data_IF_305431900154
#
_entry.id   IF_305431900154
#
_cell.length_a   1.000
_cell.length_b   1.000
_cell.length_c   1.000
_cell.angle_alpha   90.00
_cell.angle_beta   90.00
_cell.angle_gamma   90.00
#
_symmetry.space_group_name_H-M   'P 1'
#
loop_
_entity.id
_entity.type
_entity.pdbx_description
1 polymer ?
#
# COMPACT_ATOMS: atom_id res chain seq x y z
N UNK A 1 24.78 -38.91 -19.53
CA UNK A 1 23.44 -38.35 -19.61
C UNK A 1 23.15 -36.60 -19.59
N UNK A 2 23.17 -36.14 -20.51
CA UNK A 2 22.34 -34.68 -19.63
C UNK A 2 21.26 -34.56 -19.75
N UNK A 3 21.27 -33.44 -19.64
CA UNK A 3 20.00 -32.48 -19.24
C UNK A 3 18.77 -33.03 -18.50
N UNK A 4 19.08 -32.49 -17.18
CA UNK A 4 18.13 -32.41 -16.20
C UNK A 4 17.91 -31.06 -15.53
N UNK A 5 18.85 -29.94 -15.49
CA UNK A 5 19.36 -28.75 -14.81
C UNK A 5 18.99 -27.76 -15.46
N UNK A 6 17.12 -27.76 -16.09
CA UNK A 6 17.22 -25.85 -16.78
C UNK A 6 15.56 -25.93 -16.62
N UNK A 7 14.72 -26.70 -16.71
CA UNK A 7 13.26 -26.50 -16.55
C UNK A 7 12.43 -25.76 -15.34
N UNK A 8 13.12 -25.75 -14.13
CA UNK A 8 12.72 -25.45 -12.92
C UNK A 8 13.14 -24.20 -12.56
N UNK A 9 13.92 -23.43 -13.21
CA UNK A 9 13.86 -21.85 -13.41
C UNK A 9 13.01 -20.83 -14.00
N UNK A 10 12.09 -20.96 -14.92
CA UNK A 10 11.14 -20.28 -15.43
C UNK A 10 9.93 -20.10 -14.93
N UNK A 11 9.34 -20.91 -14.21
CA UNK A 11 8.13 -20.61 -13.40
C UNK A 11 8.06 -20.00 -12.10
N UNK A 12 9.22 -19.57 -11.31
CA UNK A 12 9.10 -19.02 -10.23
C UNK A 12 9.46 -17.58 -10.17
N UNK A 13 9.19 -17.03 -11.33
CA UNK A 13 9.49 -15.58 -11.31
C UNK A 13 8.50 -15.03 -11.63
N UNK A 14 7.72 -14.94 -11.60
CA UNK A 14 6.13 -14.11 -12.21
C UNK A 14 4.59 -14.14 -11.51
N UNK A 15 4.87 -15.05 -10.35
CA UNK A 15 3.88 -14.98 -9.35
C UNK A 15 3.78 -14.41 -8.02
N UNK A 16 4.73 -13.26 -7.65
CA UNK A 16 4.57 -12.26 -6.72
C UNK A 16 3.21 -11.06 -7.26
N UNK A 17 2.64 -11.53 -5.95
CA UNK A 17 1.29 -10.71 -5.96
C UNK A 17 0.76 -9.48 -6.58
N UNK A 18 0.30 -8.98 -7.90
CA UNK A 18 -0.46 -8.23 -8.53
C UNK A 18 -0.98 -7.40 -7.39
N UNK A 19 -0.24 -6.02 -6.67
CA UNK A 19 -1.41 -5.84 -5.93
C UNK A 19 -2.08 -4.58 -6.45
N UNK A 20 -3.29 -4.43 -6.33
CA UNK A 20 -3.42 -3.07 -7.21
C UNK A 20 -3.26 -1.54 -6.37
N UNK A 21 -3.72 -0.59 -6.71
CA UNK A 21 -3.36 0.59 -6.39
C UNK A 21 -4.01 1.11 -5.39
N UNK A 22 -5.54 0.53 -5.11
CA UNK A 22 -6.28 0.29 -3.96
C UNK A 22 -5.95 -0.74 -3.08
N UNK A 23 -4.96 -1.79 -3.36
CA UNK A 23 -4.90 -2.78 -2.02
C UNK A 23 -3.15 -2.11 -1.77
N UNK A 24 -2.42 -1.35 -2.47
CA UNK A 24 -1.26 -0.70 -1.81
C UNK A 24 -1.70 0.03 -1.00
N UNK A 25 -2.72 1.15 -1.56
CA UNK A 25 -2.94 2.48 -0.56
C UNK A 25 -3.93 1.70 0.93
N UNK A 26 -4.11 0.60 1.15
CA UNK A 26 -5.24 0.06 2.03
C UNK A 26 -3.95 -0.20 2.84
N UNK A 27 -3.30 -0.99 2.31
CA UNK A 27 -1.78 -1.36 3.32
C UNK A 27 -0.89 -0.37 3.63
N UNK A 28 -0.65 0.61 2.88
CA UNK A 28 0.23 1.74 3.28
C UNK A 28 -0.71 2.94 4.28
N UNK A 29 -1.89 3.01 4.60
CA UNK A 29 -2.64 3.70 5.35
C UNK A 29 -2.73 2.84 6.79
N UNK A 30 -3.34 1.57 6.36
CA UNK A 30 -2.95 0.76 7.52
C UNK A 30 -2.15 0.29 8.47
N UNK A 31 -1.04 0.18 7.36
CA UNK A 31 0.48 0.25 8.45
C UNK A 31 0.79 1.13 9.08
N UNK A 32 0.70 2.56 8.43
CA UNK A 32 0.83 4.42 9.31
C UNK A 32 0.19 4.31 10.15
N UNK A 33 -1.19 4.40 10.29
CA UNK A 33 -2.12 3.77 11.78
C UNK A 33 -1.74 3.14 12.99
N UNK A 34 -0.78 1.75 12.52
CA UNK A 34 -0.48 1.43 13.66
C UNK A 34 0.90 1.83 14.11
N UNK A 35 1.73 2.05 13.21
CA UNK A 35 2.82 2.79 13.45
C UNK A 35 2.73 4.03 14.41
N UNK A 36 1.83 4.56 14.47
CA UNK A 36 1.38 5.96 14.55
C UNK A 36 0.91 5.40 16.48
N UNK A 37 -0.49 4.41 16.24
CA UNK A 37 -0.86 4.23 17.70
C UNK A 37 0.43 3.48 18.43
N UNK A 38 1.41 2.48 17.88
CA UNK A 38 2.68 1.95 18.79
C UNK A 38 3.32 2.62 19.30
N UNK A 39 3.47 4.17 18.66
CA UNK A 39 4.45 4.93 19.17
C UNK A 39 5.77 4.76 18.41
N UNK A 40 5.66 4.23 17.35
CA UNK A 40 6.68 4.01 16.49
C UNK A 40 6.09 5.17 15.08
N UNK A 41 6.29 6.69 14.86
CA UNK A 41 6.01 7.11 13.63
C UNK A 41 7.31 6.64 12.81
N UNK A 42 6.98 7.27 11.46
CA UNK A 42 8.01 7.63 10.53
C UNK A 42 8.88 8.38 11.02
N UNK A 43 9.73 9.04 10.38
CA UNK A 43 11.16 9.82 10.48
C UNK A 43 10.36 11.06 9.46
N UNK A 44 10.79 11.98 9.46
CA UNK A 44 10.21 13.42 8.73
C UNK A 44 10.70 12.95 6.86
N UNK A 45 11.40 12.05 6.86
CA UNK A 45 11.87 12.19 5.52
C UNK A 45 10.79 10.62 4.81
N UNK A 46 10.83 9.46 5.64
CA UNK A 46 9.77 8.85 5.31
C UNK A 46 8.52 8.95 5.48
N UNK A 47 7.89 10.02 6.52
CA UNK A 47 6.93 10.37 6.14
C UNK A 47 6.61 11.71 5.23
N UNK A 48 7.25 12.49 4.72
CA UNK A 48 7.41 12.86 3.38
C UNK A 48 6.62 11.71 2.62
N UNK A 49 7.48 10.42 2.05
CA UNK A 49 7.68 9.60 1.14
C UNK A 49 6.23 9.00 1.25
N UNK A 50 5.60 8.73 2.45
CA UNK A 50 4.50 8.21 2.70
C UNK A 50 3.57 8.98 2.45
N UNK A 51 3.62 10.63 2.38
CA UNK A 51 2.44 11.42 2.04
C UNK A 51 2.20 11.77 0.45
N UNK A 52 3.46 12.00 -0.40
CA UNK A 52 3.29 11.68 -1.37
C UNK A 52 2.92 10.24 -2.21
N UNK A 53 3.07 8.82 -1.72
CA UNK A 53 2.53 8.06 -1.96
C UNK A 53 0.88 7.91 -1.61
N UNK A 54 0.67 8.14 -0.64
CA UNK A 54 -0.38 8.09 -0.40
C UNK A 54 -1.45 9.41 -1.41
N UNK A 55 -1.12 10.47 -1.49
CA UNK A 55 -1.61 11.87 -2.34
C UNK A 55 -2.09 10.85 -3.82
N UNK A 56 -0.59 10.20 -4.74
CA UNK A 56 -0.59 10.03 -5.61
C UNK A 56 -1.69 8.30 -5.96
N UNK A 57 -1.76 7.79 -4.97
CA UNK A 57 -2.65 6.46 -5.20
C UNK A 57 -4.11 6.59 -5.27
N UNK A 58 -4.02 7.73 -4.25
CA UNK A 58 -5.82 8.76 -4.33
C UNK A 58 -6.19 9.28 -4.89
N UNK A 59 -5.17 10.44 -5.95
CA UNK A 59 -5.47 10.72 -7.28
C UNK A 59 -5.76 9.85 -8.55
N UNK A 60 -5.05 8.65 -8.25
CA UNK A 60 -5.29 7.43 -9.09
C UNK A 60 -6.12 6.93 -9.09
N UNK A 61 -6.58 6.48 -7.84
CA UNK A 61 -7.81 5.64 -7.77
C UNK A 61 -9.20 7.13 -7.82
N UNK A 62 -9.23 8.07 -7.78
CA UNK A 62 -10.05 9.14 -7.87
C UNK A 62 -10.42 9.06 -9.24
N UNK A 63 -9.54 9.33 -10.31
CA UNK A 63 -9.48 9.54 -11.69
C UNK A 63 -9.45 7.91 -12.35
N UNK A 64 -9.39 7.10 -12.04
CA UNK A 64 -9.56 5.59 -12.63
C UNK A 64 -10.48 5.14 -12.33
N UNK A 65 -11.16 5.18 -11.36
CA UNK A 65 -12.58 4.83 -10.74
C UNK A 65 -13.76 5.11 -11.64
N UNK A 66 -14.10 4.01 -12.34
CA UNK A 66 -15.44 4.43 -13.01
C UNK A 66 -16.53 3.64 -12.11
N UNK A 67 -17.28 4.26 -11.50
CA UNK A 67 -18.56 3.65 -10.71
C UNK A 67 -19.55 3.92 -10.95
N UNK A 68 -20.76 3.27 -12.05
CA UNK A 68 -22.15 4.08 -12.43
C UNK A 68 -22.52 4.84 -11.07
N UNK A 69 -23.16 6.17 -11.43
CA UNK A 69 -24.01 6.69 -10.79
C UNK A 69 -23.01 7.15 -9.04
N UNK A 70 -21.67 7.27 -9.30
CA UNK A 70 -20.61 8.23 -8.60
C UNK A 70 -19.91 9.21 -9.41
N UNK A 71 -19.46 9.92 -8.82
CA UNK A 71 -18.54 11.75 -8.73
C UNK A 71 -17.02 11.19 -8.67
N UNK A 72 -15.96 11.57 -9.09
CA UNK A 72 -15.13 11.72 -8.22
C UNK A 72 -14.83 12.01 -6.87
N UNK A 73 -15.83 13.37 -6.83
CA UNK A 73 -15.87 13.56 -5.10
C UNK A 73 -16.73 12.46 -4.38
N UNK A 74 -17.53 11.58 -4.88
CA UNK A 74 -17.87 10.57 -4.13
C UNK A 74 -16.70 9.99 -3.71
N UNK A 75 -16.25 9.55 -4.56
CA UNK A 75 -14.97 8.48 -4.39
C UNK A 75 -13.64 8.88 -3.62
N UNK A 76 -13.62 10.33 -3.21
CA UNK A 76 -12.67 10.86 -2.58
C UNK A 76 -13.16 11.22 -1.16
N UNK A 77 -14.31 11.07 -1.30
CA UNK A 77 -14.94 11.53 0.51
C UNK A 77 -15.14 9.80 0.71
N UNK A 78 -15.25 8.87 0.35
CA UNK A 78 -15.06 7.40 0.53
C UNK A 78 -13.56 7.26 1.45
N UNK A 79 -12.81 7.98 0.27
CA UNK A 79 -11.23 7.79 0.73
C UNK A 79 -10.77 7.87 2.08
N UNK A 80 -11.26 9.63 2.25
CA UNK A 80 -11.29 10.13 3.46
C UNK A 80 -11.78 9.76 4.34
N UNK A 81 -13.22 8.91 4.44
CA UNK A 81 -14.43 8.04 5.04
C UNK A 81 -12.94 7.03 5.88
N UNK A 82 -12.95 6.41 4.27
CA UNK A 82 -11.65 4.87 5.00
C UNK A 82 -10.59 4.81 5.78
N UNK A 83 -9.63 5.99 5.38
CA UNK A 83 -8.47 6.78 6.17
C UNK A 83 -8.71 7.12 7.41
N UNK A 84 -10.36 7.77 7.83
CA UNK A 84 -10.72 8.04 9.06
C UNK A 84 -10.92 6.84 10.38
N UNK A 85 -11.93 5.68 9.63
CA UNK A 85 -12.10 4.47 10.20
C UNK A 85 -11.05 3.78 10.48
N UNK A 86 -9.76 3.88 9.06
CA UNK A 86 -8.88 3.32 9.86
C UNK A 86 -8.24 3.54 10.88
N UNK A 87 -7.79 4.94 11.20
CA UNK A 87 -7.09 5.66 12.14
C UNK A 87 -8.10 5.74 13.48
N UNK A 88 -9.35 5.45 13.30
CA UNK A 88 -10.08 5.03 14.74
C UNK A 88 -10.23 3.77 14.96
N UNK A 89 -10.16 2.81 14.02
CA UNK A 89 -9.99 0.95 14.36
C UNK A 89 -9.22 0.83 15.02
N UNK A 90 -7.89 1.51 14.97
CA UNK A 90 -6.68 1.06 15.58
C UNK A 90 -6.04 2.24 17.06
N UNK A 91 -6.35 3.20 17.18
CA UNK A 91 -6.99 4.32 17.90
C UNK A 91 -7.96 3.45 19.53
N UNK A 92 -8.91 2.79 18.97
CA UNK A 92 -9.98 2.32 19.47
C UNK A 92 -9.34 0.85 19.90
N UNK A 93 -8.96 0.04 18.75
CA UNK A 93 -8.18 -1.33 19.37
C UNK A 93 -6.89 -1.62 20.63
N UNK A 94 -6.60 -0.12 20.82
CA UNK A 94 -5.64 0.03 22.01
C UNK A 94 -4.29 -0.84 21.32
N UNK A 95 -3.37 -0.66 22.99
CA UNK A 95 -2.09 -1.05 22.54
C UNK A 95 -1.97 -2.94 21.78
N UNK A 96 -2.89 -3.01 21.66
CA UNK A 96 -2.67 -4.94 21.32
C UNK A 96 -1.93 -5.45 20.19
N UNK A 97 -2.61 -4.63 19.40
CA UNK A 97 -1.31 -5.25 18.19
C UNK A 97 0.13 -4.77 18.63
N UNK A 98 0.24 -3.96 19.07
CA UNK A 98 1.79 -3.59 19.23
C UNK A 98 2.51 -4.44 19.87
N UNK A 99 2.39 -6.00 20.56
CA UNK A 99 2.96 -6.53 21.34
C UNK A 99 2.21 -7.66 20.15
N UNK A 100 1.49 -8.14 19.57
CA UNK A 100 1.44 -9.02 18.65
C UNK A 100 2.98 -9.36 17.75
N UNK A 101 2.67 -10.80 17.58
CA UNK A 101 3.80 -11.63 16.89
C UNK A 101 3.98 -10.56 15.22
N UNK A 102 2.74 -10.29 14.53
CA UNK A 102 2.50 -9.82 13.33
C UNK A 102 3.00 -8.06 13.42
N UNK A 103 3.11 -7.47 14.47
CA UNK A 103 3.13 -6.17 14.27
C UNK A 103 4.65 -5.93 13.88
N UNK A 104 5.87 -7.11 13.84
CA UNK A 104 7.27 -6.74 13.44
C UNK A 104 7.21 -6.39 11.62
N UNK A 105 6.51 -7.16 11.20
CA UNK A 105 5.79 -7.58 9.92
C UNK A 105 5.07 -6.24 9.12
N UNK A 106 4.26 -5.72 9.58
CA UNK A 106 3.59 -4.71 9.71
C UNK A 106 4.75 -2.95 9.60
N UNK A 107 5.52 -3.50 10.60
CA UNK A 107 6.36 -2.22 10.50
C UNK A 107 7.40 -2.07 9.47
N UNK A 108 8.18 -3.88 9.66
CA UNK A 108 8.85 -3.86 8.42
C UNK A 108 8.56 -2.96 6.80
N UNK A 109 7.08 -3.44 7.04
CA UNK A 109 6.35 -3.66 5.31
C UNK A 109 6.27 -1.76 5.09
N UNK A 110 5.72 -0.93 6.35
CA UNK A 110 5.66 0.38 6.56
C UNK A 110 7.04 1.06 6.10
N UNK A 111 7.90 0.50 6.49
CA UNK A 111 9.33 1.41 6.02
C UNK A 111 10.10 0.57 4.82
N UNK A 112 9.96 -0.46 4.74
CA UNK A 112 9.62 -0.44 2.95
C UNK A 112 9.30 -0.14 1.84
N UNK A 113 7.79 0.61 2.02
CA UNK A 113 7.31 1.19 1.39
C UNK A 113 7.61 2.61 1.03
N UNK A 114 8.45 3.27 1.96
CA UNK A 114 8.84 4.55 2.44
C UNK A 114 10.33 4.41 2.09
N UNK A 115 10.81 3.57 1.72
CA UNK A 115 12.51 3.58 1.41
C UNK A 115 12.27 4.90 -0.08
N UNK A 116 13.47 5.63 -0.25
CA UNK A 116 13.43 6.37 -1.38
C UNK A 116 13.31 5.41 -2.78
N UNK A 117 14.30 4.18 -3.02
CA UNK A 117 13.88 3.20 -4.19
C UNK A 117 12.55 2.96 -4.18
N UNK A 118 12.19 2.40 -3.29
CA UNK A 118 10.57 1.52 -3.33
C UNK A 118 9.57 2.53 -3.69
N UNK A 119 9.32 3.91 -2.85
CA UNK A 119 8.79 4.76 -2.85
C UNK A 119 8.62 5.29 -4.29
N UNK A 120 10.06 5.60 -4.98
CA UNK A 120 10.47 6.03 -6.37
C UNK A 120 9.99 4.87 -7.32
N UNK A 121 9.84 3.83 -7.13
CA UNK A 121 8.95 2.61 -8.17
C UNK A 121 7.97 2.45 -8.17
N UNK A 122 6.90 2.57 -6.71
CA UNK A 122 5.77 2.44 -6.54
C UNK A 122 4.84 4.25 -7.29
N UNK A 123 5.65 4.77 -7.24
CA UNK A 123 4.94 6.24 -7.86
C UNK A 123 4.68 5.83 -9.14
N UNK A 124 5.94 5.47 -9.97
CA UNK A 124 6.30 5.43 -11.38
C UNK A 124 4.85 4.30 -11.44
N UNK A 125 5.12 3.03 -10.56
CA UNK A 125 3.72 2.19 -11.24
C UNK A 125 2.22 2.51 -11.18
N UNK A 126 2.21 3.42 -9.69
CA UNK A 126 1.17 3.81 -9.72
C UNK A 126 0.63 4.99 -10.92
N UNK A 127 1.47 5.92 -11.29
CA UNK A 127 1.55 6.97 -12.70
C UNK A 127 0.97 6.21 -13.67
N UNK A 128 1.70 5.03 -14.03
CA UNK A 128 1.27 4.09 -14.89
C UNK A 128 0.06 3.27 -15.12
N UNK A 129 -0.44 2.70 -14.13
CA UNK A 129 -1.70 2.09 -14.16
C UNK A 129 -2.86 2.90 -14.21
N UNK A 130 -3.79 2.60 -15.37
CA UNK A 130 -4.85 3.07 -15.44
C UNK A 130 -6.28 2.36 -14.79
N UNK A 131 -6.19 1.11 -14.16
CA UNK A 131 -7.38 0.39 -13.66
C UNK A 131 -6.61 -0.10 -12.51
N UNK A 132 -7.10 1.31 -11.27
CA UNK A 132 -6.91 1.21 -9.50
C UNK A 132 -6.97 -0.40 -9.19
N UNK A 133 -7.88 -1.10 -10.00
CA UNK A 133 -8.31 -2.41 -9.47
C UNK A 133 -7.46 -3.73 -9.88
N UNK A 134 -6.43 -3.14 -10.52
CA UNK A 134 -5.36 -4.38 -11.34
C UNK A 134 -4.02 -3.57 -11.24
N UNK A 135 -3.53 -4.93 -10.37
CA UNK A 135 -2.44 -4.85 -10.62
C UNK A 135 -0.87 -4.55 -11.26
N UNK A 136 -0.05 -4.01 -11.69
CA UNK A 136 1.31 -4.23 -12.42
C UNK A 136 2.06 -4.70 -11.50
N UNK A 137 2.74 -5.79 -11.33
CA UNK A 137 4.06 -6.29 -10.76
C UNK A 137 5.11 -4.89 -9.80
N UNK A 138 4.72 -4.86 -8.40
CA UNK A 138 5.61 -3.89 -7.85
C UNK A 138 7.00 -4.90 -7.52
#
# INVERSE_FOLDING_TARGET
MLAFAVVLSFLADRCMADASTFCMYSLLTETHAIALQCGHPLDTAAETRYQQLVAEMRNSIIHNTHQPGKTAADVQDALKKSEAATQARYQKAGGDFCTSKDYADYQAMLLSFTTPENSQKILESVRRSKDPNKGECI
#
